data_IF_135000296703
#
_entry.id   IF_135000296703
#
_cell.length_a   1.000
_cell.length_b   1.000
_cell.length_c   1.000
_cell.angle_alpha   90.00
_cell.angle_beta   90.00
_cell.angle_gamma   90.00
#
_symmetry.space_group_name_H-M   'P 1'
#
loop_
_entity.id
_entity.type
_entity.pdbx_description
1 polymer ?
#
# COMPACT_ATOMS: atom_id res chain seq x y z
N UNK A 1 -6.76 52.01 62.26
CA UNK A 1 -6.85 50.98 61.35
C UNK A 1 -5.60 50.19 62.08
N UNK A 2 -5.79 48.66 62.32
CA UNK A 2 -4.65 47.72 62.44
C UNK A 2 -4.06 47.12 61.62
N UNK A 3 -2.99 46.53 60.74
CA UNK A 3 -2.34 46.65 59.74
C UNK A 3 -2.75 44.60 59.14
N UNK A 4 -2.80 44.72 57.97
CA UNK A 4 -2.73 43.12 57.69
C UNK A 4 -1.98 42.25 57.38
N UNK A 5 -1.83 41.12 58.00
CA UNK A 5 -0.49 40.39 58.51
C UNK A 5 -0.49 39.34 57.48
N UNK A 6 0.20 39.48 56.26
CA UNK A 6 0.72 38.65 55.44
C UNK A 6 1.00 37.47 56.43
N UNK A 7 0.29 36.09 56.46
CA UNK A 7 1.32 35.23 56.67
C UNK A 7 2.14 34.64 55.17
N UNK A 8 3.40 34.24 55.76
CA UNK A 8 4.32 33.41 54.63
C UNK A 8 3.38 32.40 54.11
N UNK A 9 3.54 31.93 52.73
CA UNK A 9 3.41 30.68 52.17
C UNK A 9 4.60 29.57 52.08
N UNK A 10 4.90 28.97 53.37
CA UNK A 10 5.85 28.37 53.61
C UNK A 10 6.16 27.15 52.69
N UNK A 11 6.93 27.58 51.28
CA UNK A 11 6.89 26.12 49.93
C UNK A 11 7.57 25.01 50.70
N UNK A 12 7.18 23.96 50.93
CA UNK A 12 7.67 22.62 52.05
C UNK A 12 8.45 22.18 50.84
N UNK A 13 9.62 21.70 51.43
CA UNK A 13 10.88 21.48 50.39
C UNK A 13 10.72 20.24 49.21
N UNK A 14 10.89 21.02 48.23
CA UNK A 14 10.87 20.15 46.61
C UNK A 14 12.01 19.16 47.08
N UNK A 15 11.36 17.70 47.24
CA UNK A 15 12.63 16.46 46.74
C UNK A 15 12.96 16.48 45.10
N UNK A 16 14.61 17.34 45.27
CA UNK A 16 14.96 17.30 43.81
C UNK A 16 15.51 15.62 43.34
N UNK A 17 15.12 15.09 41.92
CA UNK A 17 15.61 14.09 41.60
C UNK A 17 17.02 14.16 41.26
N UNK A 18 18.02 13.23 42.55
CA UNK A 18 19.13 12.76 41.90
C UNK A 18 19.70 13.24 40.09
N UNK A 19 20.82 13.00 39.50
CA UNK A 19 21.26 13.21 38.52
C UNK A 19 21.30 11.76 37.94
N UNK A 20 21.47 10.60 39.02
CA UNK A 20 21.67 9.12 38.65
C UNK A 20 20.54 8.75 38.54
N UNK A 21 18.95 8.97 39.33
CA UNK A 21 17.55 8.28 38.91
C UNK A 21 17.30 9.29 37.57
N UNK A 22 18.22 10.59 37.36
CA UNK A 22 17.43 10.57 35.88
C UNK A 22 18.03 9.63 34.89
N UNK A 23 19.43 9.89 35.22
CA UNK A 23 20.12 8.93 33.89
C UNK A 23 19.79 7.59 33.70
N UNK A 24 19.17 6.75 34.75
CA UNK A 24 18.70 5.98 34.55
C UNK A 24 17.03 6.08 33.66
N UNK A 25 16.65 6.43 33.94
CA UNK A 25 15.13 6.77 33.53
C UNK A 25 15.48 6.87 31.61
N UNK A 26 16.75 7.64 31.47
CA UNK A 26 16.72 7.88 29.89
C UNK A 26 17.82 6.45 29.15
N UNK A 27 18.36 5.78 29.85
CA UNK A 27 18.53 4.86 29.58
C UNK A 27 17.77 3.82 29.34
N UNK A 28 16.86 3.96 30.58
CA UNK A 28 15.49 2.39 29.67
C UNK A 28 14.92 3.10 28.96
N UNK A 29 14.29 4.57 28.76
CA UNK A 29 13.82 4.95 27.69
C UNK A 29 14.78 4.79 26.07
N UNK A 30 15.83 5.07 25.97
CA UNK A 30 16.77 4.96 25.01
C UNK A 30 16.44 3.58 24.89
N UNK A 31 16.67 2.63 25.34
CA UNK A 31 16.53 0.77 24.99
C UNK A 31 15.32 0.89 24.12
N UNK A 32 14.12 0.77 25.32
CA UNK A 32 12.66 0.26 25.00
C UNK A 32 12.23 1.23 23.15
N UNK A 33 12.70 2.62 23.05
CA UNK A 33 12.49 3.27 22.03
C UNK A 33 13.08 2.65 20.90
N UNK A 34 14.57 2.54 21.29
CA UNK A 34 15.14 1.31 20.05
C UNK A 34 14.23 0.56 19.60
N UNK A 35 13.53 -0.57 20.20
CA UNK A 35 12.61 -1.93 19.90
C UNK A 35 12.04 -1.21 19.05
N UNK A 36 10.92 -0.40 19.86
CA UNK A 36 10.03 -0.45 19.10
C UNK A 36 10.12 0.80 17.91
N UNK A 37 11.25 1.43 17.29
CA UNK A 37 11.43 2.01 15.74
C UNK A 37 11.75 0.88 15.40
N UNK A 38 12.24 -0.27 15.55
CA UNK A 38 12.74 -1.40 14.32
C UNK A 38 11.32 -2.13 14.11
N UNK A 39 10.73 -2.38 15.43
CA UNK A 39 9.08 -2.98 14.86
C UNK A 39 8.62 -2.37 14.16
N UNK A 40 8.36 -0.74 14.19
CA UNK A 40 6.81 0.05 13.34
C UNK A 40 7.87 0.01 12.24
N UNK A 41 8.75 0.01 11.58
CA UNK A 41 9.26 0.38 10.08
C UNK A 41 8.45 -1.46 9.39
N UNK A 42 8.89 -2.88 10.17
CA UNK A 42 8.11 -3.69 9.82
C UNK A 42 6.68 -3.95 9.23
N UNK A 43 5.99 -3.12 10.56
CA UNK A 43 4.52 -3.19 10.60
C UNK A 43 4.04 -2.42 9.18
N UNK A 44 4.61 -1.22 9.15
CA UNK A 44 4.67 -0.22 7.82
C UNK A 44 4.70 -0.63 6.67
N UNK A 45 5.66 -1.92 6.30
CA UNK A 45 5.97 -2.34 5.34
C UNK A 45 4.86 -3.41 5.23
N UNK A 46 4.77 -4.22 5.93
CA UNK A 46 3.31 -4.75 5.95
C UNK A 46 2.08 -4.56 6.01
N UNK A 47 1.63 -3.03 6.44
CA UNK A 47 0.98 -2.21 6.36
C UNK A 47 0.25 -2.12 4.61
N UNK A 48 1.16 -1.08 3.78
CA UNK A 48 1.78 -1.12 2.37
C UNK A 48 1.30 -2.11 1.35
N UNK A 49 1.80 -3.13 2.19
CA UNK A 49 1.58 -4.72 1.01
C UNK A 49 0.36 -5.07 0.90
N UNK A 50 -0.48 -5.42 2.43
CA UNK A 50 -2.08 -5.44 2.63
C UNK A 50 -2.59 -4.23 1.90
N UNK A 51 -2.29 -2.82 1.48
CA UNK A 51 -3.16 -2.06 0.60
C UNK A 51 -2.53 -2.08 -0.73
N UNK A 52 -1.71 -2.73 -1.26
CA UNK A 52 -1.24 -3.24 -2.52
C UNK A 52 -1.87 -4.29 -3.15
N UNK A 53 -2.73 -5.32 -2.33
CA UNK A 53 -3.63 -6.69 -2.60
C UNK A 53 -5.01 -5.70 -2.30
N UNK A 54 -5.34 -4.90 -1.47
CA UNK A 54 -6.97 -4.58 -1.62
C UNK A 54 -6.86 -3.76 -2.62
N UNK A 55 -5.88 -2.89 -3.06
CA UNK A 55 -6.12 -2.16 -4.48
C UNK A 55 -6.28 -2.79 -5.70
N UNK A 56 -5.13 -4.16 -5.72
CA UNK A 56 -5.22 -4.93 -6.99
C UNK A 56 -7.11 -5.62 -6.97
N UNK A 57 -7.10 -5.76 -5.64
CA UNK A 57 -8.27 -6.50 -5.58
C UNK A 57 -9.76 -5.93 -6.03
N UNK A 58 -9.73 -4.42 -5.67
CA UNK A 58 -10.86 -3.46 -6.11
C UNK A 58 -10.55 -3.32 -7.48
N UNK A 59 -9.52 -2.98 -8.79
CA UNK A 59 -9.31 -3.13 -9.88
C UNK A 59 -9.64 -4.29 -10.48
N UNK A 60 -8.97 -5.34 -9.82
CA UNK A 60 -9.77 -6.90 -10.70
C UNK A 60 -11.54 -7.02 -10.86
N UNK A 61 -11.82 -6.46 -9.72
CA UNK A 61 -14.07 -6.26 -9.55
C UNK A 61 -14.19 -5.35 -10.98
N UNK A 62 -13.55 -4.57 -10.77
CA UNK A 62 -13.92 -3.16 -11.83
C UNK A 62 -13.51 -3.70 -13.65
N UNK A 63 -12.31 -4.67 -13.37
CA UNK A 63 -11.82 -5.25 -14.88
C UNK A 63 -13.32 -6.06 -15.13
N UNK A 64 -13.68 -6.68 -14.01
CA UNK A 64 -14.78 -7.79 -14.64
C UNK A 64 -16.51 -7.06 -14.76
N UNK A 65 -16.54 -6.56 -14.20
CA UNK A 65 -17.55 -5.33 -14.08
C UNK A 65 -17.67 -4.52 -16.05
N UNK A 66 -16.73 -4.04 -16.16
CA UNK A 66 -16.27 -3.46 -17.59
C UNK A 66 -16.49 -4.01 -18.11
N UNK A 67 -15.60 -5.90 -18.22
CA UNK A 67 -15.99 -7.11 -19.43
C UNK A 67 -17.33 -7.19 -19.70
N UNK A 68 -18.42 -7.53 -18.10
CA UNK A 68 -19.72 -7.62 -18.62
C UNK A 68 -20.09 -6.20 -19.79
N UNK A 69 -19.97 -5.02 -19.39
CA UNK A 69 -20.44 -4.06 -20.27
C UNK A 69 -20.29 -3.97 -21.53
N UNK A 70 -19.04 -4.55 -21.52
CA UNK A 70 -18.41 -4.20 -22.87
C UNK A 70 -18.14 -5.92 -23.84
N UNK A 71 -18.87 -6.32 -23.80
CA UNK A 71 -18.85 -8.08 -24.14
C UNK A 71 -18.34 -7.92 -25.77
N UNK A 72 -18.20 -6.78 -26.68
CA UNK A 72 -17.47 -6.99 -27.87
C UNK A 72 -16.28 -6.09 -27.99
N UNK A 73 -15.66 -5.75 -26.90
CA UNK A 73 -14.48 -5.50 -26.63
C UNK A 73 -13.23 -6.34 -25.66
N UNK A 74 -14.13 -6.42 -24.97
CA UNK A 74 -13.66 -7.54 -23.80
C UNK A 74 -13.02 -6.15 -22.75
N UNK A 75 -11.52 -6.79 -22.51
CA UNK A 75 -10.94 -5.63 -20.68
C UNK A 75 -10.65 -4.41 -22.12
N UNK A 76 -10.02 -3.62 -21.08
CA UNK A 76 -9.15 -2.40 -21.69
C UNK A 76 -8.19 -2.49 -21.99
N UNK A 77 -7.72 -2.13 -23.02
CA UNK A 77 -6.33 -1.90 -23.29
C UNK A 77 -5.38 -1.55 -22.48
N UNK A 78 -5.85 -0.42 -21.64
CA UNK A 78 -5.36 -0.11 -21.07
C UNK A 78 -6.33 0.72 -19.77
N UNK A 79 -5.53 0.63 -18.43
CA UNK A 79 -6.33 0.81 -17.28
C UNK A 79 -6.42 2.76 -16.93
N UNK A 80 -5.04 3.07 -17.46
CA UNK A 80 -4.28 4.69 -17.44
C UNK A 80 -4.42 4.97 -15.71
N UNK A 81 -3.75 5.93 -15.82
CA UNK A 81 -3.50 6.52 -14.46
C UNK A 81 -4.32 7.74 -13.56
N UNK A 82 -5.38 8.02 -14.66
CA UNK A 82 -6.11 9.06 -14.11
C UNK A 82 -7.74 9.22 -14.08
N UNK A 83 -8.78 10.78 -14.12
CA UNK A 83 -10.16 10.05 -14.11
C UNK A 83 -10.41 10.30 -15.65
N UNK A 84 -9.45 10.13 -16.75
CA UNK A 84 -9.72 9.82 -18.25
C UNK A 84 -9.13 8.03 -18.22
N UNK A 85 -9.54 6.82 -17.59
CA UNK A 85 -9.09 6.17 -17.69
C UNK A 85 -10.66 5.28 -18.16
N UNK A 86 -11.20 4.66 -18.39
CA UNK A 86 -12.17 3.59 -19.18
C UNK A 86 -12.92 3.17 -17.93
N UNK A 87 -12.53 2.96 -16.90
CA UNK A 87 -12.54 2.10 -15.48
C UNK A 87 -13.42 3.42 -14.61
N UNK A 88 -12.90 4.56 -14.90
CA UNK A 88 -13.40 5.94 -14.28
C UNK A 88 -14.90 6.65 -14.67
N UNK A 89 -14.41 6.64 -16.28
CA UNK A 89 -15.42 7.05 -17.31
C UNK A 89 -16.87 5.72 -17.20
N UNK A 90 -16.37 5.21 -16.74
CA UNK A 90 -17.41 3.91 -17.02
C UNK A 90 -18.14 3.76 -15.70
N UNK A 91 -17.40 4.18 -14.70
CA UNK A 91 -18.43 4.54 -13.44
C UNK A 91 -17.94 2.83 -12.65
N UNK A 92 -16.63 2.46 -13.23
CA UNK A 92 -16.70 0.87 -12.45
C UNK A 92 -15.84 1.38 -10.89
N UNK A 93 -15.06 2.09 -11.21
CA UNK A 93 -14.47 3.01 -9.99
C UNK A 93 -14.26 4.22 -9.97
N UNK A 94 -14.17 5.05 -8.61
CA UNK A 94 -14.24 6.00 -8.60
C UNK A 94 -12.83 6.85 -8.85
N UNK A 95 -11.61 6.55 -8.21
CA UNK A 95 -10.40 6.78 -9.11
C UNK A 95 -9.65 5.74 -8.99
N UNK A 96 -8.67 5.32 -10.14
CA UNK A 96 -7.44 4.45 -9.84
C UNK A 96 -6.34 4.90 -8.89
N UNK A 97 -6.42 3.44 -8.07
CA UNK A 97 -5.39 3.44 -6.80
C UNK A 97 -4.21 3.30 -7.20
N UNK A 98 -3.31 4.02 -6.32
CA UNK A 98 -2.05 4.14 -6.51
C UNK A 98 -0.77 3.95 -5.85
N UNK A 99 0.11 3.11 -6.24
CA UNK A 99 0.98 2.44 -4.93
C UNK A 99 1.65 3.44 -3.74
N UNK A 100 1.74 2.43 -2.52
CA UNK A 100 1.72 3.87 -1.44
C UNK A 100 2.68 4.01 -0.77
N UNK A 101 3.89 3.08 -1.60
CA UNK A 101 5.14 4.29 -1.33
C UNK A 101 5.69 4.85 -2.78
N UNK A 102 5.05 4.82 -3.62
CA UNK A 102 6.00 5.53 -5.56
C UNK A 102 5.04 6.57 -6.17
N UNK A 103 3.64 6.51 -5.56
CA UNK A 103 2.12 7.09 -5.94
C UNK A 103 2.62 6.86 -7.70
N UNK A 104 2.75 5.53 -7.89
CA UNK A 104 2.72 5.01 -9.64
C UNK A 104 1.54 4.58 -9.70
N UNK A 105 1.07 3.88 -10.66
CA UNK A 105 0.07 2.92 -11.03
C UNK A 105 0.51 1.75 -11.08
N UNK A 106 -0.76 0.79 -10.70
CA UNK A 106 -0.04 -0.50 -10.33
C UNK A 106 -0.16 -1.09 -12.33
N UNK A 107 0.62 -2.26 -12.03
CA UNK A 107 1.33 -2.90 -13.49
C UNK A 107 -0.10 -3.57 -14.10
N UNK A 108 -0.51 -3.27 -15.42
CA UNK A 108 -1.45 -3.61 -16.22
C UNK A 108 -1.19 -4.45 -17.59
N UNK A 109 -1.57 -5.57 -18.20
CA UNK A 109 -1.02 -5.72 -19.63
C UNK A 109 -2.72 -6.56 -20.01
N UNK A 110 -3.58 -5.87 -20.63
CA UNK A 110 -4.65 -6.65 -21.14
C UNK A 110 -3.91 -7.39 -22.12
N UNK A 111 -4.41 -8.65 -22.84
CA UNK A 111 -4.18 -10.11 -23.03
C UNK A 111 -5.59 -10.60 -24.40
N UNK A 112 -4.92 -10.64 -25.48
CA UNK A 112 -5.96 -11.05 -26.63
C UNK A 112 -5.83 -11.08 -27.67
N UNK A 113 -6.62 -11.34 -28.81
CA UNK A 113 -6.37 -11.55 -30.05
C UNK A 113 -6.86 -10.51 -30.95
N UNK A 114 -6.04 -9.67 -32.17
CA UNK A 114 -6.59 -8.34 -32.90
C UNK A 114 -6.71 -7.32 -31.89
N UNK A 115 -7.76 -6.80 -32.06
CA UNK A 115 -8.93 -5.40 -30.90
C UNK A 115 -9.38 -6.18 -30.25
N UNK A 116 -9.47 -7.46 -29.30
CA UNK A 116 -10.39 -7.98 -28.35
C UNK A 116 -9.10 -8.78 -27.72
N UNK A 117 -9.52 -7.95 -26.17
CA UNK A 117 -8.80 -8.49 -24.72
C UNK A 117 -9.42 -9.41 -23.99
N UNK A 118 -9.68 -10.55 -24.25
CA UNK A 118 -10.19 -11.89 -23.35
C UNK A 118 -9.32 -12.18 -22.40
N UNK A 119 -8.72 -11.72 -21.28
CA UNK A 119 -8.00 -11.74 -20.37
C UNK A 119 -7.09 -10.64 -19.97
N UNK A 120 -6.34 -11.10 -18.93
CA UNK A 120 -5.22 -9.74 -18.64
C UNK A 120 -4.37 -10.05 -17.31
N UNK A 121 -3.32 -9.15 -17.11
CA UNK A 121 -2.53 -9.43 -16.46
C UNK A 121 -2.88 -8.33 -15.57
N UNK A 122 -2.71 -7.60 -14.10
CA UNK A 122 -2.86 -6.72 -13.00
C UNK A 122 -1.98 -7.31 -11.94
N UNK A 123 -1.14 -6.44 -11.63
CA UNK A 123 -0.05 -6.71 -10.21
C UNK A 123 1.06 -5.57 -9.68
N UNK A 124 1.16 -5.74 -8.46
CA UNK A 124 1.73 -5.12 -7.96
C UNK A 124 3.17 -5.08 -6.72
N UNK A 125 4.09 -5.25 -7.52
CA UNK A 125 5.32 -5.30 -6.43
C UNK A 125 5.08 -4.92 -4.83
N UNK A 126 5.38 -6.19 -4.18
CA UNK A 126 5.57 -6.07 -2.69
C UNK A 126 6.53 -5.47 -2.07
N UNK A 127 6.76 -4.98 -1.21
CA UNK A 127 8.00 -5.08 0.15
C UNK A 127 8.41 -5.81 0.34
N UNK A 128 8.02 -7.18 0.88
CA UNK A 128 8.32 -8.07 1.35
C UNK A 128 8.19 -9.91 0.41
N UNK A 129 9.22 -10.25 0.17
CA UNK A 129 9.50 -11.18 -0.62
C UNK A 129 8.72 -12.20 -0.18
N UNK A 130 8.41 -12.24 0.74
CA UNK A 130 8.29 -13.60 0.99
C UNK A 130 6.64 -13.42 2.08
N UNK A 131 5.90 -12.48 1.13
CA UNK A 131 4.97 -12.18 1.86
C UNK A 131 3.82 -13.04 1.31
N UNK A 132 2.81 -13.91 2.27
CA UNK A 132 1.62 -15.05 1.84
C UNK A 132 1.12 -14.93 0.83
N UNK A 133 0.87 -13.41 0.48
CA UNK A 133 -0.17 -12.96 -0.94
C UNK A 133 0.63 -14.07 -2.21
N UNK A 134 2.04 -13.90 -1.76
CA UNK A 134 2.34 -14.85 -2.80
C UNK A 134 2.61 -16.44 -2.90
N UNK A 135 2.16 -16.81 -2.52
CA UNK A 135 1.72 -18.29 -2.13
C UNK A 135 0.11 -18.05 -3.03
N UNK A 136 -0.22 -17.25 -3.68
CA UNK A 136 -2.07 -17.44 -4.05
C UNK A 136 -1.97 -16.05 -4.99
N UNK A 137 -0.99 -15.71 -5.74
CA UNK A 137 -0.67 -14.61 -7.08
C UNK A 137 -1.19 -16.51 -7.96
N UNK A 138 -0.89 -15.58 -9.69
CA UNK A 138 -1.53 -16.16 -11.11
C UNK A 138 -0.29 -16.39 -11.86
N UNK A 139 1.29 -16.19 -11.52
CA UNK A 139 2.37 -16.42 -12.36
C UNK A 139 1.77 -16.24 -13.94
N UNK A 140 2.59 -15.61 -14.66
CA UNK A 140 2.20 -15.67 -16.25
C UNK A 140 3.52 -15.32 -16.93
N UNK A 141 3.58 -16.25 -17.19
CA UNK A 141 4.74 -16.49 -18.80
C UNK A 141 4.56 -14.83 -19.64
N UNK A 142 5.65 -13.87 -19.70
CA UNK A 142 6.04 -12.52 -20.18
C UNK A 142 5.53 -12.65 -21.50
N UNK A 143 4.04 -12.57 -21.80
CA UNK A 143 3.23 -12.77 -23.05
C UNK A 143 3.54 -11.11 -23.60
N UNK A 144 4.36 -10.73 -24.71
CA UNK A 144 4.18 -9.30 -25.41
C UNK A 144 3.09 -9.15 -26.33
N UNK A 145 2.01 -9.10 -25.59
CA UNK A 145 0.62 -9.03 -25.31
C UNK A 145 -0.56 -8.00 -25.19
N UNK A 146 -0.12 -7.06 -25.21
CA UNK A 146 -1.14 -6.08 -25.30
C UNK A 146 -2.22 -6.22 -26.66
N UNK A 147 -3.19 -6.87 -26.29
CA UNK A 147 -4.14 -7.88 -27.01
C UNK A 147 -3.69 -8.31 -28.43
N UNK A 148 -2.24 -7.98 -28.84
CA UNK A 148 -1.09 -8.24 -29.22
C UNK A 148 0.72 -8.04 -28.99
N UNK A 149 0.71 -6.87 -27.81
CA UNK A 149 1.91 -6.46 -27.90
C UNK A 149 2.82 -5.07 -26.53
N UNK A 150 2.64 -6.26 -25.26
CA UNK A 150 3.34 -5.47 -23.87
C UNK A 150 4.20 -6.29 -23.35
N UNK A 151 5.14 -4.81 -22.37
CA UNK A 151 6.28 -5.60 -22.02
C UNK A 151 6.38 -5.66 -20.69
N UNK A 152 5.26 -5.93 -19.86
CA UNK A 152 5.33 -6.15 -18.26
C UNK A 152 5.73 -7.57 -18.56
N UNK A 153 6.79 -7.79 -17.22
CA UNK A 153 7.15 -9.24 -17.24
C UNK A 153 6.31 -9.60 -15.37
N UNK A 154 5.74 -10.61 -15.94
CA UNK A 154 5.36 -11.26 -14.57
C UNK A 154 5.02 -12.91 -14.53
N UNK A 155 6.48 -13.02 -14.82
CA UNK A 155 7.05 -14.68 -14.81
C UNK A 155 8.00 -14.73 -14.05
N UNK A 156 7.75 -15.52 -12.65
CA UNK A 156 8.47 -16.24 -11.84
C UNK A 156 8.81 -15.57 -10.78
N UNK A 157 9.87 -16.48 -9.88
CA UNK A 157 10.20 -16.34 -8.30
C UNK A 157 10.64 -14.50 -7.99
N UNK A 158 9.59 -13.17 -8.32
CA UNK A 158 9.51 -12.25 -7.81
C UNK A 158 8.93 -11.80 -7.00
N UNK A 159 8.70 -10.59 -6.84
CA UNK A 159 7.39 -10.16 -5.27
C UNK A 159 6.33 -9.73 -5.86
N UNK A 160 6.04 -9.61 -7.08
CA UNK A 160 4.83 -9.48 -7.53
C UNK A 160 3.60 -9.70 -8.07
N UNK A 161 2.88 -9.58 -6.79
CA UNK A 161 1.63 -9.83 -6.34
C UNK A 161 0.69 -9.52 -7.45
N UNK A 162 0.29 -10.81 -8.46
CA UNK A 162 -0.63 -10.76 -9.80
C UNK A 162 -1.82 -11.35 -9.89
N UNK A 163 -2.46 -10.96 -10.68
CA UNK A 163 -4.18 -11.44 -11.10
C UNK A 163 -4.26 -11.50 -11.97
N UNK A 164 -5.03 -12.26 -12.50
CA UNK A 164 -5.56 -13.17 -13.98
C UNK A 164 -7.77 -13.10 -13.68
N UNK A 165 -8.03 -13.10 -14.52
CA UNK A 165 -9.49 -13.72 -14.87
C UNK A 165 -9.82 -15.22 -14.94
#
# INVERSE_FOLDING_TARGET
MPLISMRGYGIRGSKGFTLIELLVVIAIIGILSSIVLASLNSARQKGRDARRVSDVKQLQLALELYYDSNPTTGYPTTIGTTASSPLVTGGFISAIPEDPSTGSPYSYAALGSGTTCSSYHLGATLEITNNAALDSDADAAASTGICTGSGADFAGTDPVYDVKP
#
